data_IF_561413024906
#
_entry.id   IF_561413024906
#
_cell.length_a   1.000
_cell.length_b   1.000
_cell.length_c   1.000
_cell.angle_alpha   90.00
_cell.angle_beta   90.00
_cell.angle_gamma   90.00
#
_symmetry.space_group_name_H-M   'P 1'
#
loop_
_entity.id
_entity.type
_entity.pdbx_description
1 polymer ?
#
# COMPACT_ATOMS: atom_id res chain seq x y z
N UNK A 1 0.36 -26.23 18.54
CA UNK A 1 -0.09 -25.57 16.97
C UNK A 1 0.02 -24.77 16.66
N UNK A 2 0.76 -23.75 16.17
CA UNK A 2 0.38 -22.32 15.69
C UNK A 2 -0.40 -22.79 14.73
N UNK A 3 -1.74 -22.42 14.31
CA UNK A 3 -1.93 -22.36 13.64
C UNK A 3 -1.94 -21.04 12.44
N UNK A 4 -1.43 -21.81 10.91
CA UNK A 4 -0.91 -21.39 9.78
C UNK A 4 -1.60 -20.02 9.44
N UNK A 5 -2.94 -19.78 10.32
CA UNK A 5 -3.76 -18.78 10.00
C UNK A 5 -3.22 -17.49 10.98
N UNK A 6 -2.71 -17.89 11.80
CA UNK A 6 -2.51 -17.06 12.47
C UNK A 6 -0.93 -16.03 12.37
N UNK A 7 -0.15 -16.96 12.26
CA UNK A 7 0.98 -16.63 11.22
C UNK A 7 0.87 -15.29 10.60
N UNK A 8 0.11 -15.95 9.63
CA UNK A 8 -0.32 -14.74 8.05
C UNK A 8 -0.77 -13.44 8.83
N UNK A 9 -1.97 -13.84 9.75
CA UNK A 9 -2.37 -12.66 10.51
C UNK A 9 -1.65 -12.10 11.26
N UNK A 10 -0.46 -12.58 12.18
CA UNK A 10 0.21 -11.34 12.79
C UNK A 10 1.19 -10.59 11.74
N UNK A 11 2.02 -11.43 10.63
CA UNK A 11 2.13 -10.77 10.11
C UNK A 11 1.49 -9.34 9.27
N UNK A 12 0.50 -9.58 8.40
CA UNK A 12 -0.35 -8.21 8.31
C UNK A 12 -0.73 -7.13 9.54
N UNK A 13 -0.67 -7.36 10.80
CA UNK A 13 -0.94 -6.99 12.06
C UNK A 13 0.41 -5.90 12.16
N UNK A 14 1.78 -6.64 11.79
CA UNK A 14 2.72 -5.89 12.19
C UNK A 14 3.17 -4.52 11.19
N UNK A 15 2.97 -5.45 10.01
CA UNK A 15 3.03 -4.47 8.96
C UNK A 15 2.02 -3.29 9.18
N UNK A 16 0.89 -3.63 9.22
CA UNK A 16 -0.08 -2.07 9.70
C UNK A 16 -0.11 -1.37 10.62
N UNK A 17 0.79 -1.93 11.72
CA UNK A 17 1.28 -0.97 13.19
C UNK A 17 2.01 -0.47 12.70
N UNK A 18 3.14 -0.81 11.82
CA UNK A 18 4.19 0.05 11.22
C UNK A 18 4.50 1.39 10.27
N UNK A 19 2.81 0.64 9.66
CA UNK A 19 2.12 2.10 8.48
C UNK A 19 1.66 2.65 9.22
N UNK A 20 1.04 2.66 9.98
CA UNK A 20 -0.31 3.11 10.83
C UNK A 20 1.13 4.42 12.07
N UNK A 21 2.05 4.16 12.44
CA UNK A 21 2.81 4.69 13.14
C UNK A 21 3.81 5.38 12.48
N UNK A 22 4.36 5.05 11.23
CA UNK A 22 5.35 6.54 10.52
C UNK A 22 3.83 7.39 9.33
N UNK A 23 2.48 6.80 9.47
CA UNK A 23 1.36 7.51 8.82
C UNK A 23 0.94 8.84 10.02
N UNK A 24 1.31 8.01 11.40
CA UNK A 24 0.35 9.45 12.36
C UNK A 24 1.62 10.45 12.79
N UNK A 25 2.73 9.91 12.82
CA UNK A 25 4.21 10.65 13.59
C UNK A 25 5.00 10.98 12.58
N UNK A 26 5.16 10.97 11.51
CA UNK A 26 5.83 11.30 10.64
C UNK A 26 4.96 12.19 9.54
N UNK A 27 4.29 11.48 8.68
CA UNK A 27 3.22 11.98 7.57
C UNK A 27 2.10 12.92 7.70
N UNK A 28 1.46 12.54 8.91
CA UNK A 28 0.08 13.67 9.26
C UNK A 28 1.03 14.86 9.95
N UNK A 29 2.14 14.69 10.40
CA UNK A 29 2.56 16.10 12.11
C UNK A 29 3.34 17.00 10.09
N UNK A 30 3.64 16.35 9.36
CA UNK A 30 4.75 17.01 8.02
C UNK A 30 3.77 17.93 6.98
N UNK A 31 2.37 17.24 7.09
CA UNK A 31 1.68 17.77 6.21
C UNK A 31 0.46 18.70 7.10
N UNK A 32 -0.17 18.63 8.49
CA UNK A 32 -1.20 19.10 8.54
C UNK A 32 -0.72 20.06 10.14
N UNK A 33 0.45 19.53 10.39
CA UNK A 33 1.24 20.69 11.64
C UNK A 33 1.80 21.80 10.77
N UNK A 34 1.48 22.55 9.98
CA UNK A 34 2.45 24.24 9.35
C UNK A 34 3.75 24.56 10.09
N UNK A 35 2.96 24.18 11.67
CA UNK A 35 4.15 25.15 12.58
C UNK A 35 5.46 24.36 13.02
N UNK A 36 5.61 23.41 12.74
CA UNK A 36 6.64 22.55 12.98
C UNK A 36 8.00 22.17 11.73
N UNK A 37 7.03 22.43 10.48
CA UNK A 37 7.38 22.41 9.26
C UNK A 37 8.50 22.58 9.06
N UNK A 38 9.27 24.42 9.24
CA UNK A 38 10.44 24.82 9.43
C UNK A 38 11.51 23.71 9.58
N UNK A 39 10.89 23.48 11.06
CA UNK A 39 12.07 22.57 11.83
C UNK A 39 12.52 21.49 11.24
N UNK A 40 11.31 20.30 11.13
CA UNK A 40 11.29 19.04 10.81
C UNK A 40 12.16 19.49 9.23
N UNK A 41 11.89 20.25 8.40
CA UNK A 41 12.48 20.01 6.63
C UNK A 41 14.14 20.53 7.04
N UNK A 42 13.78 21.28 7.39
CA UNK A 42 15.82 21.83 7.93
C UNK A 42 16.42 20.51 8.32
N UNK A 43 15.95 20.19 9.19
CA UNK A 43 16.16 18.40 9.89
C UNK A 43 16.48 17.03 8.41
N UNK A 44 15.35 17.35 8.21
CA UNK A 44 15.60 16.06 6.56
C UNK A 44 16.25 16.74 5.50
N UNK A 45 16.52 17.92 5.71
CA UNK A 45 17.19 18.28 4.41
C UNK A 45 18.80 18.22 4.97
N UNK A 46 19.07 18.44 6.07
CA UNK A 46 20.69 18.11 6.88
C UNK A 46 20.64 16.71 7.03
N UNK A 47 19.65 16.08 7.85
CA UNK A 47 20.00 14.13 7.69
C UNK A 47 19.21 13.79 6.83
N UNK A 48 19.58 13.92 5.44
CA UNK A 48 18.95 13.08 4.14
C UNK A 48 18.73 11.31 4.64
N UNK A 49 19.38 10.94 5.53
CA UNK A 49 18.99 9.33 5.92
C UNK A 49 18.18 8.94 6.41
N UNK A 50 17.31 9.96 7.70
CA UNK A 50 16.09 9.61 7.96
C UNK A 50 15.01 10.07 7.30
N UNK A 51 15.02 10.60 6.04
CA UNK A 51 13.75 10.59 5.29
C UNK A 51 13.68 9.24 4.01
N UNK A 52 15.19 8.83 4.08
CA UNK A 52 15.02 7.86 2.89
C UNK A 52 14.85 6.51 4.09
N UNK A 53 15.43 6.09 5.15
CA UNK A 53 15.02 5.28 5.38
C UNK A 53 13.11 4.68 6.15
N UNK A 54 12.79 6.19 6.55
CA UNK A 54 10.92 5.86 6.68
C UNK A 54 10.44 5.73 5.16
N UNK A 55 10.78 6.17 4.20
CA UNK A 55 10.33 5.73 2.91
C UNK A 55 10.47 4.65 2.32
N UNK A 56 11.60 4.29 2.85
CA UNK A 56 11.62 2.77 2.45
C UNK A 56 11.00 1.84 3.22
N UNK A 57 11.05 1.92 4.59
CA UNK A 57 9.97 1.07 5.37
C UNK A 57 8.68 1.10 4.91
N UNK A 58 8.18 2.17 4.88
CA UNK A 58 6.71 2.44 4.75
C UNK A 58 6.14 1.89 3.33
N UNK A 59 7.30 2.27 2.13
CA UNK A 59 6.62 1.30 0.94
C UNK A 59 6.99 0.04 1.00
N UNK A 60 8.22 -0.36 1.44
CA UNK A 60 8.74 -2.01 1.94
C UNK A 60 6.92 -2.59 2.81
N UNK A 61 6.16 -2.64 3.78
CA UNK A 61 5.58 -2.54 4.55
C UNK A 61 3.81 -2.48 3.49
N UNK A 62 3.83 -1.15 3.10
CA UNK A 62 2.65 -1.23 1.74
C UNK A 62 2.61 -2.20 0.76
N UNK A 63 3.93 -3.21 0.30
CA UNK A 63 3.85 -4.00 -0.23
C UNK A 63 4.18 -5.57 0.25
N UNK A 64 4.32 -5.63 1.51
CA UNK A 64 4.22 -6.50 2.60
C UNK A 64 2.61 -6.81 2.61
N UNK A 65 2.09 -5.97 2.82
CA UNK A 65 0.48 -5.94 2.80
C UNK A 65 -0.36 -6.08 2.05
N UNK A 66 -0.07 -5.90 0.95
CA UNK A 66 -0.57 -6.75 -0.40
C UNK A 66 -0.53 -7.74 -0.70
N UNK A 67 0.89 -8.45 -0.18
CA UNK A 67 0.78 -9.82 -0.71
C UNK A 67 0.32 -10.75 0.50
N UNK A 68 0.70 -10.08 1.89
CA UNK A 68 -0.13 -10.59 2.78
C UNK A 68 -1.75 -11.05 3.14
N UNK A 69 -2.03 -10.27 2.45
CA UNK A 69 -3.79 -9.95 2.16
C UNK A 69 -3.95 -11.42 1.15
N UNK A 70 -3.46 -11.56 -0.18
CA UNK A 70 -3.19 -12.69 -1.06
C UNK A 70 -3.37 -13.47 -0.24
N UNK A 71 -2.25 -14.28 0.51
CA UNK A 71 -2.07 -15.53 1.31
C UNK A 71 -3.31 -15.44 2.32
N UNK A 72 -3.71 -14.74 3.14
CA UNK A 72 -4.38 -14.68 4.00
C UNK A 72 -6.20 -15.13 3.40
N UNK A 73 -6.01 -14.54 2.15
CA UNK A 73 -7.76 -15.26 1.05
C UNK A 73 -7.83 -16.34 0.89
N UNK A 74 -6.38 -16.98 0.19
CA UNK A 74 -6.43 -18.21 0.07
C UNK A 74 -5.77 -19.03 1.28
N UNK A 75 -5.40 -18.78 2.42
CA UNK A 75 -5.76 -19.82 3.25
C UNK A 75 -6.98 -20.03 3.70
N UNK A 76 -7.68 -18.85 3.82
CA UNK A 76 -8.92 -19.01 4.32
C UNK A 76 -10.12 -19.56 3.04
N UNK A 77 -9.43 -20.05 1.75
CA UNK A 77 -10.31 -20.61 1.15
C UNK A 77 -10.42 -21.95 0.53
N UNK A 78 -8.43 -21.90 0.83
CA UNK A 78 -8.54 -23.57 1.66
C UNK A 78 -9.05 -24.24 2.57
N UNK A 79 -9.21 -23.92 3.63
CA UNK A 79 -9.98 -24.12 5.33
C UNK A 79 -11.33 -24.78 4.57
N UNK A 80 -12.24 -23.83 3.39
CA UNK A 80 -13.29 -24.30 3.07
C UNK A 80 -13.73 -25.10 2.58
N UNK A 81 -12.50 -25.07 1.24
CA UNK A 81 -12.62 -26.05 0.18
C UNK A 81 -12.16 -27.66 1.08
N UNK A 82 -11.35 -27.79 1.91
CA UNK A 82 -10.69 -29.35 1.99
C UNK A 82 -10.08 -28.87 3.71
N UNK A 83 -11.26 -29.15 4.28
CA UNK A 83 -11.24 -29.03 6.53
C UNK A 83 -10.01 -29.87 6.77
N UNK A 84 -10.33 -31.13 6.35
CA UNK A 84 -9.90 -32.55 6.50
C UNK A 84 -8.17 -32.41 6.12
N UNK A 85 -7.83 -31.87 4.88
CA UNK A 85 -6.20 -32.19 4.43
C UNK A 85 -5.80 -30.23 4.73
N UNK A 86 -6.45 -29.54 5.18
CA UNK A 86 -5.97 -28.01 5.82
C UNK A 86 -4.51 -27.41 6.35
N UNK A 87 -4.56 -28.73 7.81
CA UNK A 87 -3.47 -28.81 8.26
C UNK A 87 -2.27 -29.20 7.74
N UNK A 88 -2.35 -30.37 6.37
CA UNK A 88 -1.58 -30.99 5.91
C UNK A 88 -0.70 -30.07 4.85
N UNK A 89 -1.80 -29.90 4.28
CA UNK A 89 -1.29 -28.68 2.83
C UNK A 89 -0.16 -27.49 3.93
N UNK A 90 -1.06 -26.60 4.41
CA UNK A 90 -0.38 -25.02 5.20
C UNK A 90 0.73 -25.98 5.81
N UNK A 91 1.14 -26.60 6.61
CA UNK A 91 2.31 -27.31 7.30
C UNK A 91 3.26 -27.26 6.25
N UNK A 92 2.97 -27.73 4.69
CA UNK A 92 4.33 -28.03 3.87
C UNK A 92 4.68 -26.53 2.81
N UNK A 93 3.26 -25.30 2.76
CA UNK A 93 3.04 -24.42 2.47
C UNK A 93 3.37 -23.08 2.90
N UNK A 94 3.58 -23.13 4.23
CA UNK A 94 3.65 -21.75 5.40
C UNK A 94 5.23 -21.40 4.96
N UNK A 95 6.14 -22.12 4.98
CA UNK A 95 7.46 -21.30 4.48
C UNK A 95 7.79 -20.81 3.44
N UNK A 96 7.28 -21.25 2.09
CA UNK A 96 7.10 -20.55 1.12
C UNK A 96 6.67 -19.24 1.05
N UNK A 97 5.41 -19.24 1.95
CA UNK A 97 4.08 -18.16 1.63
C UNK A 97 4.73 -16.95 2.71
N UNK A 98 5.62 -17.61 3.81
CA UNK A 98 6.54 -16.35 4.84
C UNK A 98 7.61 -15.98 3.42
N UNK A 99 7.84 -16.99 3.36
CA UNK A 99 9.36 -16.73 1.97
C UNK A 99 8.74 -16.08 1.23
N UNK A 100 8.07 -16.14 0.52
CA UNK A 100 7.48 -14.89 -0.98
C UNK A 100 6.92 -13.54 0.07
N UNK A 101 6.06 -13.99 1.39
CA UNK A 101 5.78 -11.98 1.79
C UNK A 101 7.02 -11.59 2.36
N UNK A 102 8.14 -12.29 2.32
CA UNK A 102 9.29 -11.35 2.76
C UNK A 102 10.18 -10.47 1.70
N UNK A 103 10.20 -11.62 0.78
CA UNK A 103 11.29 -11.53 -0.62
C UNK A 103 10.55 -10.36 -1.70
N UNK A 104 8.93 -10.78 -1.98
CA UNK A 104 8.33 -10.17 -3.13
C UNK A 104 8.34 -8.29 -3.12
N UNK A 105 8.46 -7.91 -1.61
CA UNK A 105 8.36 -6.03 -1.90
C UNK A 105 9.51 -5.97 -2.43
N UNK A 106 10.72 -6.44 -2.08
CA UNK A 106 11.52 -5.93 -2.79
C UNK A 106 11.56 -6.13 -4.15
N UNK A 107 10.71 -6.77 -5.08
CA UNK A 107 10.59 -6.34 -6.32
C UNK A 107 9.99 -4.88 -6.77
N UNK A 108 9.58 -4.73 -5.76
CA UNK A 108 8.47 -3.43 -6.15
C UNK A 108 9.52 -2.17 -5.33
N UNK A 109 9.99 -2.45 -4.06
CA UNK A 109 10.92 -1.22 -3.73
C UNK A 109 12.42 -0.99 -4.40
N UNK A 110 12.67 -2.10 -5.22
CA UNK A 110 14.19 -1.91 -5.39
C UNK A 110 14.51 -0.50 -6.16
N UNK A 111 13.52 0.14 -7.13
CA UNK A 111 13.44 1.49 -7.42
C UNK A 111 14.11 2.34 -6.36
N UNK A 112 13.25 2.18 -5.49
CA UNK A 112 13.57 3.03 -4.43
C UNK A 112 14.58 3.24 -3.61
N UNK A 113 15.43 1.82 -3.00
CA UNK A 113 16.63 1.46 -2.48
C UNK A 113 17.98 2.34 -3.10
N UNK A 114 17.61 2.69 -4.67
CA UNK A 114 18.59 3.10 -5.23
C UNK A 114 19.08 4.18 -5.44
N UNK A 115 16.87 5.41 -5.34
CA UNK A 115 16.78 6.72 -5.45
C UNK A 115 17.01 7.31 -4.58
N UNK A 116 17.59 8.85 -4.85
CA UNK A 116 17.65 9.55 -3.42
C UNK A 116 16.36 10.38 -3.18
N UNK A 117 15.94 10.36 -1.97
CA UNK A 117 15.29 11.07 -1.70
C UNK A 117 15.00 12.41 -1.34
N UNK A 118 13.92 13.17 -1.01
CA UNK A 118 14.34 14.59 -1.18
C UNK A 118 12.53 15.04 -0.09
N UNK A 119 12.65 16.00 0.59
CA UNK A 119 11.01 16.86 0.90
C UNK A 119 10.87 17.86 -0.09
N UNK A 120 9.29 17.82 -0.56
CA UNK A 120 8.52 18.50 -1.45
C UNK A 120 7.67 19.36 -0.60
N UNK A 121 7.56 20.88 -0.48
CA UNK A 121 6.47 21.39 0.22
C UNK A 121 5.23 20.78 -0.48
N UNK A 122 4.26 21.00 0.02
CA UNK A 122 2.48 20.63 -0.34
C UNK A 122 1.81 21.45 0.46
N UNK A 123 0.62 22.53 0.73
CA UNK A 123 0.17 22.67 1.44
C UNK A 123 0.36 23.38 2.78
N UNK A 124 1.22 24.35 2.79
CA UNK A 124 1.91 24.36 4.16
C UNK A 124 2.74 23.64 4.56
N UNK A 125 2.67 22.46 4.59
CA UNK A 125 3.91 21.25 5.22
C UNK A 125 4.81 21.05 3.97
N UNK A 126 5.03 19.60 4.12
CA UNK A 126 5.71 18.83 3.17
C UNK A 126 5.76 17.77 3.33
N UNK A 127 6.10 17.05 2.27
CA UNK A 127 6.04 15.27 1.65
C UNK A 127 6.90 14.77 1.22
N UNK A 128 7.31 13.82 1.10
CA UNK A 128 8.59 12.85 0.15
C UNK A 128 8.36 12.73 -0.86
N UNK A 129 9.51 13.27 -1.55
CA UNK A 129 9.78 12.44 -3.22
C UNK A 129 10.73 11.99 -3.33
N UNK A 130 11.02 11.50 -4.30
CA UNK A 130 12.11 10.68 -4.83
C UNK A 130 12.74 10.47 -6.09
N UNK A 131 13.69 11.28 -6.46
CA UNK A 131 14.16 11.25 -7.46
C UNK A 131 14.30 9.84 -8.49
N UNK A 132 13.67 9.86 -9.30
CA UNK A 132 13.59 8.24 -10.20
C UNK A 132 14.89 8.24 -10.96
N UNK A 133 15.52 7.38 -10.38
CA UNK A 133 16.88 7.19 -11.37
C UNK A 133 16.83 6.11 -12.66
N UNK A 134 15.65 5.61 -12.69
CA UNK A 134 14.97 4.47 -14.07
C UNK A 134 13.32 5.22 -14.47
N UNK A 135 13.49 5.72 -15.96
CA UNK A 135 12.10 6.77 -15.50
C UNK A 135 11.31 5.87 -15.90
N UNK A 136 10.75 4.59 -16.89
CA UNK A 136 9.96 3.50 -17.02
C UNK A 136 9.25 2.69 -15.61
N UNK A 137 10.00 2.59 -14.62
CA UNK A 137 10.24 2.14 -13.43
C UNK A 137 9.61 2.81 -12.32
N UNK A 138 8.22 3.32 -12.19
CA UNK A 138 7.91 4.11 -10.73
C UNK A 138 7.39 3.16 -9.72
N UNK A 139 7.59 3.40 -8.42
CA UNK A 139 7.13 2.73 -7.57
C UNK A 139 5.88 3.02 -7.49
N UNK A 140 4.89 3.91 -7.92
CA UNK A 140 3.70 4.43 -8.16
C UNK A 140 2.84 2.81 -9.38
N UNK A 141 3.63 2.87 -10.17
CA UNK A 141 3.33 1.65 -10.97
C UNK A 141 3.28 0.16 -10.42
N UNK A 142 4.38 0.40 -10.21
CA UNK A 142 4.66 -1.54 -9.57
C UNK A 142 3.95 -1.66 -8.18
N UNK A 143 3.13 -1.06 -7.71
CA UNK A 143 2.87 -0.81 -6.07
C UNK A 143 1.43 -0.86 -7.03
N UNK A 144 0.77 -0.37 -7.78
CA UNK A 144 -0.66 -0.36 -8.39
C UNK A 144 -0.61 -1.68 -9.20
N UNK A 145 0.16 -2.11 -9.97
CA UNK A 145 0.23 -3.26 -10.84
C UNK A 145 -0.29 -5.02 -9.18
N UNK A 146 1.10 -4.50 -8.39
CA UNK A 146 0.86 -5.64 -7.64
C UNK A 146 -0.60 -5.59 -6.78
N UNK A 147 -1.10 -4.24 -6.26
CA UNK A 147 -2.43 -4.13 -6.03
C UNK A 147 -3.19 -4.48 -6.75
N UNK A 148 -3.36 -4.26 -7.91
CA UNK A 148 -4.09 -4.95 -8.62
C UNK A 148 -4.40 -6.07 -8.55
N UNK A 149 -3.38 -7.20 -9.24
CA UNK A 149 -3.34 -8.38 -9.13
C UNK A 149 -3.45 -9.07 -8.03
N UNK A 150 -3.10 -8.39 -6.77
CA UNK A 150 -3.59 -8.81 -5.09
C UNK A 150 -5.37 -8.94 -5.04
N UNK A 151 -6.01 -7.83 -5.90
CA UNK A 151 -7.58 -7.34 -5.87
C UNK A 151 -7.90 -8.81 -6.75
N UNK A 152 -7.87 -9.06 -7.84
CA UNK A 152 -8.17 -9.88 -8.82
C UNK A 152 -8.26 -11.23 -7.73
N UNK A 153 -7.05 -11.54 -7.49
CA UNK A 153 -6.94 -12.65 -6.50
C UNK A 153 -8.22 -12.96 -5.34
N UNK A 154 -8.18 -11.91 -4.17
CA UNK A 154 -8.62 -11.68 -3.45
C UNK A 154 -10.32 -11.69 -4.20
N UNK A 155 -10.70 -10.75 -5.00
CA UNK A 155 -12.12 -11.50 -5.01
C UNK A 155 -12.73 -12.35 -5.57
N UNK A 156 -11.28 -13.41 -6.60
CA UNK A 156 -11.92 -14.48 -7.02
C UNK A 156 -11.90 -15.75 -5.95
N UNK A 157 -10.81 -15.35 -4.86
CA UNK A 157 -10.93 -16.43 -3.75
C UNK A 157 -11.61 -16.56 -2.98
N UNK A 158 -12.62 -14.99 -2.44
CA UNK A 158 -13.70 -14.73 -1.53
C UNK A 158 -14.77 -14.84 -2.35
N UNK A 159 -15.35 -14.94 -3.49
CA UNK A 159 -16.15 -15.53 -4.46
C UNK A 159 -16.10 -16.95 -4.33
N UNK A 160 -15.11 -18.04 -4.42
CA UNK A 160 -14.77 -19.17 -4.16
C UNK A 160 -15.47 -19.39 -2.83
N UNK A 161 -14.98 -18.61 -1.62
CA UNK A 161 -15.31 -19.10 -0.35
C UNK A 161 -16.57 -19.08 0.29
N UNK A 162 -17.51 -17.84 -0.20
CA UNK A 162 -18.68 -17.80 0.04
C UNK A 162 -19.52 -18.41 -0.98
N UNK A 163 -19.19 -19.06 -1.86
CA UNK A 163 -19.90 -20.34 -3.00
C UNK A 163 -20.22 -21.63 -2.16
N UNK A 164 -18.73 -21.95 -1.52
CA UNK A 164 -18.98 -23.58 -1.17
C UNK A 164 -19.41 -23.17 1.08
N UNK A 165 -19.71 -22.13 1.19
CA UNK A 165 -19.83 -22.02 3.22
C UNK A 165 -21.16 -22.18 2.52
N UNK A 166 -21.70 -21.27 1.95
CA UNK A 166 -23.44 -22.10 2.10
C UNK A 166 -23.53 -23.18 1.49
N UNK A 167 -22.33 -24.22 1.50
CA UNK A 167 -22.93 -25.38 1.41
C UNK A 167 -22.90 -26.74 2.37
N UNK A 168 -21.87 -26.03 3.01
CA UNK A 168 -21.44 -26.47 4.41
C UNK A 168 -22.41 -26.71 5.56
N UNK A 169 -22.12 -28.03 6.40
CA UNK A 169 -22.72 -28.38 7.70
C UNK A 169 -22.88 -27.12 8.59
N UNK A 170 -24.37 -27.14 9.59
CA UNK A 170 -24.40 -26.33 10.37
C UNK A 170 -23.25 -26.10 11.93
N UNK A 171 -23.11 -26.89 12.07
CA UNK A 171 -21.77 -27.35 13.40
C UNK A 171 -20.71 -26.10 12.94
N UNK A 172 -19.83 -27.00 11.71
CA UNK A 172 -18.32 -26.15 11.50
C UNK A 172 -18.96 -24.65 11.09
N UNK A 173 -19.99 -24.54 10.43
CA UNK A 173 -20.36 -23.01 9.54
C UNK A 173 -20.44 -21.91 10.54
N UNK A 174 -20.43 -22.18 12.11
CA UNK A 174 -20.45 -21.05 12.92
C UNK A 174 -19.13 -20.30 13.30
N UNK A 175 -18.59 -21.16 13.78
CA UNK A 175 -17.25 -20.57 13.91
C UNK A 175 -16.24 -20.18 12.79
N UNK A 176 -16.13 -20.97 11.70
CA UNK A 176 -15.94 -20.32 9.95
C UNK A 176 -16.45 -18.90 10.05
N UNK A 177 -17.37 -19.05 9.82
CA UNK A 177 -18.68 -18.00 9.28
C UNK A 177 -17.89 -16.61 10.01
N UNK A 178 -17.68 -16.61 11.26
CA UNK A 178 -17.49 -15.41 12.27
C UNK A 178 -15.86 -14.95 11.35
N UNK A 179 -15.06 -16.00 11.27
CA UNK A 179 -13.79 -15.84 10.68
C UNK A 179 -13.94 -15.19 9.30
N UNK A 180 -14.78 -15.48 8.44
CA UNK A 180 -15.38 -15.54 6.75
C UNK A 180 -15.62 -14.00 6.80
N UNK A 181 -16.39 -13.18 8.13
CA UNK A 181 -17.25 -12.25 8.07
C UNK A 181 -15.95 -11.09 8.04
N UNK A 182 -15.42 -11.52 9.09
CA UNK A 182 -13.69 -10.58 9.19
C UNK A 182 -13.14 -10.50 8.12
N UNK A 183 -13.27 -11.85 7.99
CA UNK A 183 -12.16 -11.62 6.30
C UNK A 183 -12.69 -10.77 5.51
N UNK A 184 -14.16 -10.81 4.92
CA UNK A 184 -14.88 -9.99 3.75
C UNK A 184 -14.54 -8.73 4.60
N UNK A 185 -15.10 -8.49 5.73
CA UNK A 185 -14.56 -6.68 5.91
C UNK A 185 -13.30 -6.52 6.16
N UNK A 186 -12.20 -7.07 6.10
CA UNK A 186 -11.31 -6.74 6.09
C UNK A 186 -10.48 -6.41 4.18
N UNK A 187 -11.09 -7.07 3.87
CA UNK A 187 -10.89 -7.48 1.55
C UNK A 187 -11.72 -6.30 1.35
N UNK A 188 -12.83 -5.79 2.14
CA UNK A 188 -13.72 -4.13 1.62
C UNK A 188 -12.91 -3.22 2.16
N UNK A 189 -12.09 -3.38 3.27
CA UNK A 189 -11.78 -2.41 3.36
C UNK A 189 -10.63 -2.26 2.60
N UNK A 190 -9.41 -3.04 2.21
CA UNK A 190 -8.52 -3.13 1.54
C UNK A 190 -9.22 -2.66 -0.13
N UNK A 191 -10.29 -3.25 -0.72
CA UNK A 191 -10.69 -2.86 -1.72
C UNK A 191 -10.77 -1.31 -1.95
N UNK A 192 -11.77 -0.90 -0.33
CA UNK A 192 -11.82 0.39 -0.32
C UNK A 192 -10.86 1.85 -0.15
N UNK A 193 -10.02 0.87 0.13
CA UNK A 193 -8.57 1.75 0.11
C UNK A 193 -7.97 1.65 -1.17
N UNK A 194 -7.95 0.17 -2.03
CA UNK A 194 -7.42 0.23 -3.09
C UNK A 194 -8.34 1.78 -3.89
N UNK A 195 -9.48 1.46 -3.89
CA UNK A 195 -10.30 2.74 -5.18
C UNK A 195 -9.75 4.23 -4.63
N UNK A 196 -9.85 4.46 -3.19
CA UNK A 196 -9.36 5.69 -2.79
C UNK A 196 -8.34 5.81 -3.22
N UNK A 197 -7.17 5.02 -3.33
CA UNK A 197 -5.99 5.44 -3.64
C UNK A 197 -5.76 5.51 -5.39
N UNK A 198 -6.69 4.56 -5.97
CA UNK A 198 -6.13 4.74 -7.75
C UNK A 198 -7.20 5.42 -8.37
N UNK A 199 -8.45 6.23 -7.65
CA UNK A 199 -9.22 6.59 -8.27
C UNK A 199 -9.78 7.99 -7.53
N UNK A 200 -9.38 7.90 -5.85
CA UNK A 200 -9.72 9.80 -5.03
C UNK A 200 -8.65 10.37 -5.35
N UNK A 201 -7.47 9.69 -5.52
CA UNK A 201 -5.86 10.44 -5.10
C UNK A 201 -5.83 11.40 -6.39
N UNK A 202 -6.45 11.06 -8.44
CA UNK A 202 -6.63 11.65 -9.33
C UNK A 202 -7.56 13.05 -9.54
N UNK A 203 -9.03 12.24 -8.49
CA UNK A 203 -9.86 12.74 -8.40
C UNK A 203 -9.70 14.30 -7.66
N UNK A 204 -9.12 13.93 -6.12
CA UNK A 204 -8.89 14.95 -5.40
C UNK A 204 -8.02 15.68 -5.91
N UNK A 205 -7.14 15.45 -6.70
CA UNK A 205 -5.76 16.21 -7.40
C UNK A 205 -6.65 17.60 -8.72
N UNK A 206 -7.19 16.60 -8.91
CA UNK A 206 -8.48 17.24 -9.93
C UNK A 206 -9.17 18.53 -9.57
N UNK A 207 -9.44 17.98 -8.48
CA UNK A 207 -10.47 18.71 -7.78
C UNK A 207 -9.91 19.75 -7.25
N UNK A 208 -9.05 19.63 -6.56
CA UNK A 208 -7.82 20.93 -5.71
C UNK A 208 -7.26 21.40 -7.02
N UNK A 209 -6.90 21.38 -8.37
CA UNK A 209 -6.52 21.82 -9.34
C UNK A 209 -7.18 22.79 -9.67
N UNK A 210 -8.47 22.47 -9.82
CA UNK A 210 -9.73 23.41 -9.67
C UNK A 210 -9.98 24.45 -9.20
N UNK A 211 -9.51 24.21 -7.23
CA UNK A 211 -9.31 25.20 -6.28
C UNK A 211 -8.05 25.96 -6.61
N UNK A 212 -7.26 25.54 -7.05
CA UNK A 212 -5.60 26.17 -7.22
C UNK A 212 -5.92 26.99 -8.14
N UNK A 213 -6.69 27.04 -9.81
CA UNK A 213 -7.16 27.94 -10.47
C UNK A 213 -7.79 29.05 -10.28
N UNK A 214 -8.22 29.16 -9.04
CA UNK A 214 -8.85 30.20 -9.00
C UNK A 214 -7.82 31.22 -7.99
N UNK A 215 -7.09 30.38 -7.01
CA UNK A 215 -6.43 31.14 -5.92
C UNK A 215 -4.82 31.28 -6.42
N UNK A 216 -3.88 31.37 -7.58
CA UNK A 216 -2.27 31.02 -7.64
C UNK A 216 -2.19 31.18 -9.10
N UNK A 217 -2.66 32.16 -9.84
CA UNK A 217 -1.32 32.75 -10.73
C UNK A 217 -0.65 34.50 -9.88
N UNK A 218 -0.07 34.48 -9.53
CA UNK A 218 1.11 34.48 -9.96
C UNK A 218 2.55 33.75 -9.53
N UNK A 219 3.23 32.95 -9.57
CA UNK A 219 4.42 32.65 -9.32
C UNK A 219 5.20 31.63 -10.29
N UNK A 220 5.82 32.49 -11.63
CA UNK A 220 6.92 32.08 -12.21
C UNK A 220 8.01 32.91 -11.60
N UNK A 221 8.76 31.77 -11.42
CA UNK A 221 10.14 31.40 -11.65
C UNK A 221 11.14 30.49 -10.08
N UNK A 222 11.96 29.64 -10.41
CA UNK A 222 12.12 28.44 -9.37
C UNK A 222 11.74 26.96 -9.76
N UNK A 223 12.25 26.39 -10.87
CA UNK A 223 12.67 24.95 -10.79
C UNK A 223 13.94 24.79 -11.51
N UNK A 224 14.83 23.95 -10.80
CA UNK A 224 16.29 23.75 -11.32
C UNK A 224 16.25 23.56 -13.04
N UNK A 225 16.65 23.67 -13.73
CA UNK A 225 16.58 22.50 -15.37
C UNK A 225 17.33 21.00 -15.21
N UNK A 226 16.51 20.35 -14.81
CA UNK A 226 17.31 19.21 -14.83
C UNK A 226 16.13 17.65 -13.92
N UNK A 227 15.36 18.41 -13.16
CA UNK A 227 14.35 17.68 -12.46
C UNK A 227 12.97 17.47 -13.10
N UNK A 228 12.93 16.31 -13.51
CA UNK A 228 11.12 15.98 -13.81
C UNK A 228 10.60 15.86 -12.52
N UNK A 229 10.08 16.68 -12.14
CA UNK A 229 8.49 16.75 -11.39
C UNK A 229 7.74 15.95 -12.60
N UNK A 230 7.26 15.13 -12.08
CA UNK A 230 6.19 14.71 -12.85
C UNK A 230 4.88 15.20 -12.73
N UNK A 231 4.63 16.43 -13.16
CA UNK A 231 3.35 16.84 -14.29
C UNK A 231 2.73 15.76 -15.12
N UNK A 232 1.67 15.28 -14.65
CA UNK A 232 0.84 14.23 -15.77
C UNK A 232 0.59 15.65 -16.66
N UNK A 233 0.77 16.28 -17.13
CA UNK A 233 0.15 17.07 -18.38
C UNK A 233 1.09 17.12 -19.96
N UNK A 234 1.10 16.28 -20.62
CA UNK A 234 1.05 16.71 -21.77
C UNK A 234 0.30 15.62 -22.52
N UNK A 235 -0.92 15.86 -22.89
CA UNK A 235 -1.34 15.20 -24.01
C UNK A 235 -1.82 16.57 -24.68
N UNK A 236 -0.79 16.90 -26.09
CA UNK A 236 -1.09 18.15 -26.74
C UNK A 236 -2.20 17.59 -27.63
N UNK A 237 -3.15 18.78 -27.85
CA UNK A 237 -3.90 18.64 -29.16
C UNK A 237 -3.78 20.24 -30.31
N UNK A 238 -2.73 20.41 -31.22
CA UNK A 238 -3.04 21.05 -32.12
C UNK A 238 -4.50 21.18 -32.73
N UNK A 239 -4.65 22.47 -32.91
CA UNK A 239 -5.66 23.13 -33.74
C UNK A 239 -6.25 24.68 -33.25
#
# INVERSE_FOLDING_TARGET
MIQSFFIIFSMDSIASLTQLIIDIFIQRITIYIPQFCPFLYSTFENFGFIPYIYFVIYNYMRAVKSVTQVFMTVNRMTCVLAPLRYAQIWRQFIPFAIGIIVFSPFLVIWNVIISYTFPVSIFGGFTLAYSKKVRWASLSLFQMIFMMISLLITIFTTSITLYKMRKLENRLKSSERTLCFASFYMSAAFLSAAVFQNVGSPIVMILISGQLRYHVIPVKRLAPKGSTVVSVSSVSRKL
#
